data_IF_302380780318
#
_entry.id   IF_302380780318
#
_cell.length_a   1.000
_cell.length_b   1.000
_cell.length_c   1.000
_cell.angle_alpha   90.00
_cell.angle_beta   90.00
_cell.angle_gamma   90.00
#
_symmetry.space_group_name_H-M   'P 1'
#
loop_
_entity.id
_entity.type
_entity.pdbx_description
1 polymer ?
#
# COMPACT_ATOMS: atom_id res chain seq x y z
N UNK A 1 -1.00 -9.87 15.79
CA UNK A 1 -1.90 -8.92 14.91
C UNK A 1 -2.96 -8.18 16.03
N UNK A 2 -3.15 -7.01 15.43
CA UNK A 2 -4.30 -6.16 16.05
C UNK A 2 -5.08 -5.56 15.10
N UNK A 3 -6.49 -5.79 15.67
CA UNK A 3 -7.61 -4.93 15.14
C UNK A 3 -8.06 -4.05 15.28
N UNK A 4 -8.06 -2.95 14.25
CA UNK A 4 -9.15 -1.47 15.07
C UNK A 4 -10.40 -1.62 14.01
N UNK A 5 -11.66 -2.00 14.74
CA UNK A 5 -12.79 -1.89 14.07
C UNK A 5 -13.37 -0.44 13.59
N UNK A 6 -13.77 -0.63 12.08
CA UNK A 6 -14.47 1.07 12.00
C UNK A 6 -15.60 1.15 11.30
N UNK A 7 -16.19 2.29 11.18
CA UNK A 7 -17.54 2.46 10.51
C UNK A 7 -18.43 1.52 10.12
N UNK A 8 -19.33 0.66 10.90
CA UNK A 8 -20.48 -0.31 10.48
C UNK A 8 -20.00 -1.97 10.79
N UNK A 9 -18.83 -2.14 11.63
CA UNK A 9 -18.49 -3.32 11.94
C UNK A 9 -17.71 -4.24 11.12
N UNK A 10 -18.34 -4.04 9.49
CA UNK A 10 -17.46 -4.79 8.38
C UNK A 10 -16.34 -4.58 7.99
N UNK A 11 -15.54 -3.19 8.10
CA UNK A 11 -14.35 -2.87 7.74
C UNK A 11 -13.74 -2.93 8.85
N UNK A 12 -12.87 -3.51 8.62
CA UNK A 12 -11.25 -3.35 9.87
C UNK A 12 -10.26 -3.43 9.08
N UNK A 13 -9.37 -2.39 9.96
CA UNK A 13 -7.79 -2.02 9.93
C UNK A 13 -7.25 -3.46 10.75
N UNK A 14 -6.22 -3.86 9.91
CA UNK A 14 -5.72 -5.07 10.85
C UNK A 14 -4.27 -4.78 10.74
N UNK A 15 -3.47 -4.29 11.94
CA UNK A 15 -1.70 -4.08 11.71
C UNK A 15 -1.12 -5.09 12.62
N UNK A 16 -0.07 -5.78 11.88
CA UNK A 16 0.86 -6.55 12.10
C UNK A 16 2.61 -6.41 11.76
N UNK A 17 2.49 -6.97 13.33
CA UNK A 17 3.92 -6.28 13.92
C UNK A 17 4.38 -7.93 13.85
N UNK A 18 6.21 -7.28 13.05
CA UNK A 18 7.27 -8.61 13.13
C UNK A 18 7.44 -8.88 14.68
N UNK A 19 7.23 -10.33 15.25
CA UNK A 19 7.61 -10.88 16.72
C UNK A 19 8.32 -11.29 16.83
N UNK A 20 8.99 -11.50 17.98
CA UNK A 20 10.05 -12.57 18.41
C UNK A 20 9.82 -12.83 19.63
N UNK A 21 10.35 -14.14 19.89
CA UNK A 21 10.10 -14.76 21.54
C UNK A 21 11.11 -13.80 22.56
N UNK A 22 10.58 -13.92 23.55
CA UNK A 22 11.44 -12.94 24.60
C UNK A 22 12.78 -13.71 24.73
N UNK A 23 14.00 -13.77 25.44
CA UNK A 23 14.98 -14.58 25.48
C UNK A 23 14.35 -14.77 27.46
N UNK A 24 13.56 -13.62 28.23
CA UNK A 24 14.06 -13.24 29.35
C UNK A 24 12.59 -14.56 29.70
N UNK A 25 11.83 -14.47 28.65
CA UNK A 25 10.61 -15.22 29.06
C UNK A 25 10.00 -15.72 27.90
N UNK A 26 10.18 -17.47 27.76
CA UNK A 26 9.75 -17.68 27.08
C UNK A 26 7.83 -17.86 26.01
N UNK A 27 7.34 -17.74 27.33
CA UNK A 27 5.66 -17.33 26.98
C UNK A 27 5.39 -15.87 26.83
N UNK A 28 6.20 -14.51 26.42
CA UNK A 28 6.49 -13.79 25.88
C UNK A 28 6.97 -13.22 24.47
N UNK A 29 6.09 -12.45 24.01
CA UNK A 29 6.54 -12.33 22.45
C UNK A 29 6.54 -10.94 22.34
N UNK A 30 7.65 -10.16 21.77
CA UNK A 30 8.24 -9.09 21.99
C UNK A 30 8.33 -8.17 20.12
N UNK A 31 7.82 -7.15 19.99
CA UNK A 31 7.79 -6.72 18.31
C UNK A 31 9.41 -6.63 18.21
N UNK A 32 9.55 -7.73 17.10
CA UNK A 32 10.83 -7.07 16.35
C UNK A 32 11.34 -5.64 15.92
N UNK A 33 12.25 -5.43 16.16
CA UNK A 33 11.93 -3.86 15.77
C UNK A 33 13.24 -3.79 14.45
N UNK A 34 13.29 -4.96 13.84
CA UNK A 34 14.77 -5.09 13.48
C UNK A 34 14.51 -5.39 11.77
N UNK A 35 13.41 -6.66 11.65
CA UNK A 35 13.19 -7.74 10.68
C UNK A 35 11.50 -7.27 9.95
N UNK A 36 11.45 -6.45 9.36
CA UNK A 36 9.32 -6.66 8.81
C UNK A 36 9.52 -7.58 7.43
N UNK A 37 10.99 -7.56 6.92
CA UNK A 37 11.29 -8.34 6.02
C UNK A 37 11.19 -10.24 6.11
N UNK A 38 11.23 -10.73 7.17
CA UNK A 38 10.84 -11.54 7.46
C UNK A 38 9.07 -11.88 7.62
N UNK A 39 8.53 -10.81 8.21
CA UNK A 39 6.76 -10.70 8.25
C UNK A 39 6.56 -10.87 6.75
N UNK A 40 7.45 -9.96 5.57
CA UNK A 40 6.80 -10.03 4.91
C UNK A 40 6.49 -11.13 3.95
N UNK A 41 8.03 -11.69 3.82
CA UNK A 41 8.53 -13.38 3.40
C UNK A 41 7.56 -13.97 3.87
N UNK A 42 7.40 -14.65 4.87
CA UNK A 42 6.30 -15.21 5.39
C UNK A 42 4.37 -15.51 4.60
N UNK A 43 4.39 -13.91 4.67
CA UNK A 43 2.98 -13.71 4.72
C UNK A 43 2.85 -13.81 2.72
N UNK A 44 3.58 -14.25 2.35
CA UNK A 44 4.11 -14.17 0.66
C UNK A 44 4.07 -16.31 0.14
N UNK A 45 4.41 -17.08 1.27
CA UNK A 45 4.32 -18.02 1.05
C UNK A 45 2.30 -18.43 1.09
N UNK A 46 2.15 -19.75 0.80
CA UNK A 46 1.17 -20.66 0.39
C UNK A 46 0.37 -20.36 2.03
N UNK A 47 0.55 -21.32 2.82
CA UNK A 47 0.84 -21.62 4.38
C UNK A 47 0.72 -20.51 5.57
N UNK A 48 1.60 -19.05 4.96
CA UNK A 48 1.43 -17.92 5.73
C UNK A 48 0.25 -17.08 4.91
N UNK A 49 -0.46 -16.94 3.79
CA UNK A 49 -1.42 -16.47 3.37
C UNK A 49 -2.48 -17.24 3.84
N UNK A 50 -2.59 -18.04 3.99
CA UNK A 50 -3.79 -18.95 3.95
C UNK A 50 -3.84 -18.91 6.02
N UNK A 51 -2.83 -19.05 6.63
CA UNK A 51 -2.65 -18.40 8.01
C UNK A 51 -3.76 -17.10 8.67
N UNK A 52 -2.89 -16.60 7.14
CA UNK A 52 -3.20 -14.68 7.41
C UNK A 52 -5.26 -14.98 7.07
N UNK A 53 -5.74 -15.61 6.39
CA UNK A 53 -7.11 -15.42 5.48
C UNK A 53 -7.81 -15.98 7.21
N UNK A 54 -7.34 -17.28 7.90
CA UNK A 54 -8.22 -17.95 8.35
C UNK A 54 -7.90 -16.81 9.71
N UNK A 55 -6.86 -16.32 10.29
CA UNK A 55 -6.41 -15.11 11.42
C UNK A 55 -7.58 -14.20 11.40
N UNK A 56 -8.23 -13.04 9.93
CA UNK A 56 -8.54 -12.35 9.64
C UNK A 56 -10.19 -12.82 9.77
N UNK A 57 -10.73 -13.87 9.93
CA UNK A 57 -11.79 -14.17 9.81
C UNK A 57 -12.18 -14.73 10.86
N UNK A 58 -11.46 -14.71 12.11
CA UNK A 58 -11.48 -15.36 13.45
C UNK A 58 -11.82 -14.04 14.09
N UNK A 59 -12.76 -13.76 14.80
CA UNK A 59 -12.26 -12.07 16.18
C UNK A 59 -11.07 -12.33 16.96
N UNK A 60 -10.41 -11.57 16.82
CA UNK A 60 -9.54 -11.34 17.36
C UNK A 60 -8.86 -11.54 18.93
N UNK A 61 -7.87 -12.30 18.68
CA UNK A 61 -7.17 -12.73 20.47
C UNK A 61 -6.81 -11.67 20.63
N UNK A 62 -6.30 -11.69 22.09
CA UNK A 62 -6.07 -10.82 23.51
C UNK A 62 -4.96 -9.72 22.66
N UNK A 63 -4.78 -8.07 22.90
CA UNK A 63 -4.08 -7.30 22.27
C UNK A 63 -2.72 -7.66 23.01
N UNK A 64 -1.63 -7.37 22.25
CA UNK A 64 -0.38 -7.92 22.89
C UNK A 64 0.16 -6.75 24.10
N UNK A 65 0.61 -7.49 25.19
CA UNK A 65 0.68 -6.69 26.34
C UNK A 65 1.97 -5.73 25.60
N UNK A 66 2.14 -4.05 25.63
CA UNK A 66 2.62 -2.92 25.21
C UNK A 66 3.01 -2.85 23.90
N UNK A 67 1.47 -3.15 23.38
CA UNK A 67 1.92 -2.61 21.88
C UNK A 67 1.43 -0.80 21.71
N UNK A 68 2.31 0.13 21.37
CA UNK A 68 2.09 1.14 20.87
C UNK A 68 1.34 1.54 19.62
N UNK A 69 -0.26 1.51 19.90
CA UNK A 69 -0.53 2.09 18.45
C UNK A 69 -0.36 3.27 18.01
N UNK A 70 -0.46 3.49 16.05
CA UNK A 70 -0.48 4.79 15.80
C UNK A 70 -1.48 5.80 15.83
N UNK A 71 -1.13 6.30 16.69
CA UNK A 71 -2.70 7.49 17.01
C UNK A 71 -2.92 8.65 15.40
N UNK A 72 -2.14 8.51 14.44
CA UNK A 72 -2.38 8.77 12.34
C UNK A 72 -1.47 8.66 12.33
N UNK A 73 -1.53 8.12 10.76
CA UNK A 73 -0.68 8.24 10.12
C UNK A 73 -1.07 8.32 8.40
N UNK A 74 -0.76 9.26 7.41
CA UNK A 74 -0.77 9.26 6.02
C UNK A 74 -0.15 8.73 5.26
N UNK A 75 -0.49 8.08 4.14
CA UNK A 75 0.91 7.35 3.19
C UNK A 75 0.20 7.95 1.74
N UNK A 76 0.81 8.29 0.68
CA UNK A 76 0.67 8.62 -0.66
C UNK A 76 1.22 7.76 -1.64
N UNK A 77 1.63 6.85 -2.23
CA UNK A 77 2.11 5.71 -2.73
C UNK A 77 1.83 5.84 -4.57
N UNK A 78 2.73 5.85 -5.64
CA UNK A 78 2.96 5.70 -6.77
C UNK A 78 3.52 4.54 -7.13
N UNK A 79 2.84 3.18 -7.57
CA UNK A 79 2.79 2.12 -7.31
C UNK A 79 3.17 2.07 -9.70
N UNK A 80 4.02 1.98 -10.65
CA UNK A 80 4.67 1.75 -11.38
C UNK A 80 3.68 0.19 -11.62
N UNK A 81 2.58 -0.02 -12.59
CA UNK A 81 2.16 -1.13 -12.80
C UNK A 81 2.91 -1.74 -13.27
N UNK A 82 3.87 -1.15 -14.84
CA UNK A 82 4.78 -1.39 -16.02
C UNK A 82 5.79 -2.65 -15.46
N UNK A 83 6.28 -2.25 -13.87
CA UNK A 83 6.69 -3.17 -13.76
C UNK A 83 6.19 -4.84 -13.42
N UNK A 84 4.85 -4.85 -12.76
CA UNK A 84 4.09 -5.48 -12.37
C UNK A 84 3.78 -6.55 -14.22
N UNK A 85 3.69 -5.48 -14.83
CA UNK A 85 2.96 -6.53 -16.13
C UNK A 85 4.10 -7.36 -16.81
N UNK A 86 5.74 -6.51 -16.51
CA UNK A 86 6.87 -7.27 -16.64
C UNK A 86 6.96 -9.07 -16.06
N UNK A 87 6.80 -8.68 -14.40
CA UNK A 87 7.12 -10.28 -13.49
C UNK A 87 5.72 -10.64 -13.64
N UNK A 88 3.96 -10.48 -14.18
CA UNK A 88 3.22 -11.27 -14.57
C UNK A 88 3.73 -11.63 -15.80
N UNK A 89 4.18 -11.38 -16.84
CA UNK A 89 5.05 -12.56 -18.14
C UNK A 89 3.78 -11.26 -19.11
N UNK A 90 3.00 -10.48 -19.00
CA UNK A 90 2.11 -9.77 -19.85
C UNK A 90 2.75 -8.55 -20.49
N UNK A 91 3.83 -8.19 -20.07
CA UNK A 91 4.60 -6.73 -20.75
C UNK A 91 4.22 -6.95 -22.77
N UNK A 92 3.94 -7.68 -23.10
CA UNK A 92 2.93 -7.49 -24.62
C UNK A 92 2.78 -5.99 -24.71
N UNK A 93 1.62 -6.18 -23.94
CA UNK A 93 0.61 -5.28 -23.56
C UNK A 93 1.11 -4.09 -23.61
N UNK A 94 2.78 -3.08 -23.35
CA UNK A 94 3.64 -2.27 -23.70
C UNK A 94 3.95 -2.13 -24.91
N UNK A 95 4.20 -3.01 -25.14
CA UNK A 95 4.96 -3.17 -27.00
C UNK A 95 4.47 -2.64 -27.96
N UNK A 96 4.70 -1.74 -28.88
CA UNK A 96 4.06 -0.81 -29.72
C UNK A 96 3.48 -1.91 -30.84
N UNK A 97 4.68 -3.06 -31.00
CA UNK A 97 4.33 -4.18 -32.50
C UNK A 97 3.91 -5.60 -31.77
N UNK A 98 3.91 -5.94 -30.89
CA UNK A 98 3.17 -7.02 -29.94
C UNK A 98 1.98 -6.99 -29.49
N UNK A 99 1.13 -5.31 -28.67
CA UNK A 99 0.03 -5.44 -28.18
C UNK A 99 -0.95 -5.84 -29.00
N UNK A 100 -2.26 -6.69 -28.69
CA UNK A 100 -3.28 -6.62 -29.07
C UNK A 100 -4.70 -6.36 -28.67
N UNK A 101 -4.72 -4.42 -28.68
CA UNK A 101 -6.02 -3.96 -27.79
C UNK A 101 -6.99 -3.71 -28.15
N UNK A 102 -7.50 -4.50 -29.42
CA UNK A 102 -8.43 -4.58 -30.70
C UNK A 102 -9.84 -4.54 -30.32
N UNK A 103 -10.45 -4.70 -29.15
CA UNK A 103 -11.20 -4.69 -28.61
C UNK A 103 -11.64 -3.38 -27.99
N UNK A 104 -10.50 -2.48 -28.07
CA UNK A 104 -10.79 -1.05 -27.51
C UNK A 104 -11.06 -0.09 -28.20
N UNK A 105 -10.12 -0.23 -29.74
CA UNK A 105 -10.06 0.66 -30.82
C UNK A 105 -9.39 -0.14 -32.28
N UNK A 106 -10.15 -0.07 -33.39
CA UNK A 106 -10.06 -0.60 -34.67
C UNK A 106 -8.19 -0.25 -34.75
N UNK A 107 -8.01 0.88 -34.64
CA UNK A 107 -6.51 1.06 -34.31
C UNK A 107 -5.32 0.38 -34.08
N UNK A 108 -4.19 0.10 -34.30
CA UNK A 108 -2.89 -0.73 -33.59
C UNK A 108 -2.86 0.31 -32.31
N UNK A 109 -3.12 -0.22 -30.55
CA UNK A 109 -3.05 0.11 -29.92
C UNK A 109 -1.97 -0.62 -28.50
N UNK A 110 -1.31 0.49 -28.04
CA UNK A 110 -0.72 -0.44 -27.05
C UNK A 110 -0.90 0.01 -25.58
N UNK A 111 -0.20 -0.02 -24.17
CA UNK A 111 -0.58 0.69 -23.26
C UNK A 111 1.00 1.76 -23.33
N UNK A 112 0.87 3.03 -23.39
CA UNK A 112 2.10 3.56 -23.21
C UNK A 112 2.90 3.78 -21.92
N UNK A 113 2.27 2.93 -21.30
CA UNK A 113 2.38 3.06 -19.58
C UNK A 113 0.79 2.78 -18.65
N UNK A 114 1.26 2.19 -17.02
CA UNK A 114 0.44 2.41 -16.32
C UNK A 114 0.71 2.58 -15.14
N UNK A 115 -0.09 3.00 -14.01
CA UNK A 115 0.22 3.31 -12.49
C UNK A 115 -0.93 3.26 -11.82
N UNK A 116 -0.21 2.72 -10.37
CA UNK A 116 -1.58 2.78 -9.32
C UNK A 116 -1.34 4.01 -8.51
N UNK A 117 -1.89 4.74 -7.90
CA UNK A 117 -2.01 5.39 -7.10
C UNK A 117 -2.85 5.04 -6.10
N UNK A 118 -2.02 4.61 -4.74
CA UNK A 118 -3.03 4.54 -3.36
C UNK A 118 -2.71 6.03 -2.28
N UNK A 119 -4.12 6.48 -1.59
CA UNK A 119 -3.69 7.20 -0.66
C UNK A 119 -4.45 6.61 0.85
N UNK A 120 -3.74 6.45 1.87
CA UNK A 120 -4.38 5.59 3.02
C UNK A 120 -4.18 7.09 4.49
N UNK A 121 -5.09 7.58 4.97
CA UNK A 121 -5.20 8.24 5.94
C UNK A 121 -5.88 8.07 7.16
N UNK A 122 -5.22 7.60 8.50
CA UNK A 122 -5.47 6.65 9.55
C UNK A 122 -5.76 7.69 11.06
N UNK A 123 -6.80 7.78 10.99
CA UNK A 123 -6.68 8.11 12.69
C UNK A 123 -7.16 7.02 14.15
N UNK A 124 -7.19 7.10 15.06
CA UNK A 124 -7.79 6.52 16.26
C UNK A 124 -9.38 6.25 15.84
N UNK A 125 -9.81 7.10 14.88
CA UNK A 125 -11.42 7.38 14.87
C UNK A 125 -11.87 6.65 13.27
N UNK A 126 -11.02 6.99 12.46
CA UNK A 126 -11.43 7.45 11.06
C UNK A 126 -10.51 6.70 10.53
N UNK A 127 -10.70 5.67 8.86
CA UNK A 127 -9.93 5.60 8.48
C UNK A 127 -10.19 6.37 6.68
N UNK A 128 -9.76 6.89 5.81
CA UNK A 128 -9.82 6.97 4.44
C UNK A 128 -8.78 6.29 3.39
N UNK A 129 -9.81 5.23 2.53
CA UNK A 129 -8.59 5.03 2.16
C UNK A 129 -9.21 5.25 0.11
N UNK A 130 -8.17 5.36 -0.39
CA UNK A 130 -8.62 5.46 -1.89
C UNK A 130 -7.70 4.94 -2.40
N UNK A 131 -7.80 4.77 -3.99
CA UNK A 131 -6.76 4.48 -5.30
C UNK A 131 -7.39 4.80 -6.67
N UNK A 132 -6.18 4.80 -7.06
CA UNK A 132 -7.00 5.53 -8.76
C UNK A 132 -5.47 4.81 -9.78
N UNK A 133 -5.85 4.09 -10.53
CA UNK A 133 -5.46 2.83 -11.76
C UNK A 133 -5.48 4.30 -12.59
N UNK A 134 -4.72 4.42 -13.50
CA UNK A 134 -4.26 5.35 -14.48
C UNK A 134 -3.63 4.19 -15.56
N UNK A 135 -3.84 4.27 -17.22
CA UNK A 135 -3.26 3.72 -17.89
C UNK A 135 -3.47 4.94 -19.20
N UNK A 136 -2.15 4.50 -19.61
CA UNK A 136 -1.75 6.25 -20.70
C UNK A 136 -1.64 5.15 -22.27
N UNK A 137 -1.71 5.61 -23.02
CA UNK A 137 -1.53 4.81 -24.58
C UNK A 137 -0.55 5.30 -25.36
N UNK A 138 0.26 6.87 -24.28
CA UNK A 138 1.50 7.14 -24.97
C UNK A 138 2.45 7.23 -23.62
N UNK A 139 3.57 7.30 -23.65
CA UNK A 139 4.65 7.25 -22.13
C UNK A 139 4.66 8.48 -21.87
N UNK A 140 4.76 9.18 -20.46
CA UNK A 140 5.21 10.08 -19.84
C UNK A 140 3.91 10.85 -19.03
N UNK A 141 2.92 10.20 -18.62
CA UNK A 141 1.81 10.36 -17.87
C UNK A 141 1.99 10.56 -16.34
N UNK A 142 2.00 10.95 -15.71
CA UNK A 142 2.16 11.25 -13.80
C UNK A 142 1.25 12.07 -13.40
N UNK A 143 1.12 11.31 -12.10
CA UNK A 143 0.21 12.50 -11.11
C UNK A 143 0.89 13.31 -10.65
N UNK A 144 -0.22 14.53 -10.19
CA UNK A 144 0.92 15.72 -9.94
C UNK A 144 0.74 15.05 -8.12
N UNK A 145 2.00 15.45 -7.49
CA UNK A 145 1.82 15.28 -6.15
C UNK A 145 0.97 15.94 -5.12
N UNK A 146 -0.23 15.60 -4.29
CA UNK A 146 -0.61 16.34 -3.31
C UNK A 146 0.33 16.87 -2.61
N UNK A 147 0.22 18.24 -2.24
CA UNK A 147 1.60 18.80 -1.27
C UNK A 147 1.53 18.59 0.29
N UNK A 148 2.09 18.08 1.02
CA UNK A 148 1.89 17.97 2.15
C UNK A 148 1.67 16.51 2.61
N UNK A 149 2.87 15.29 1.71
CA UNK A 149 2.87 13.70 2.68
C UNK A 149 3.73 14.22 3.85
N UNK A 150 2.95 15.18 4.56
CA UNK A 150 3.43 14.86 6.39
C UNK A 150 3.34 13.29 6.75
N UNK A 151 4.30 12.56 6.42
CA UNK A 151 5.07 11.31 6.84
C UNK A 151 4.78 11.62 8.59
N UNK A 152 4.34 10.64 9.19
CA UNK A 152 4.29 10.35 10.55
C UNK A 152 5.86 9.22 10.53
N UNK A 153 6.42 10.03 11.41
CA UNK A 153 7.72 9.18 11.75
C UNK A 153 7.44 8.01 12.56
N UNK A 154 7.32 6.68 12.29
CA UNK A 154 7.27 5.65 13.03
C UNK A 154 8.08 4.74 13.34
N UNK A 155 8.43 4.95 15.04
CA UNK A 155 9.30 4.08 15.37
C UNK A 155 9.45 2.53 15.05
N UNK A 156 8.21 2.38 14.79
CA UNK A 156 8.12 0.50 14.30
C UNK A 156 7.60 0.49 13.04
N UNK A 157 8.41 -0.53 12.44
CA UNK A 157 7.80 -1.36 10.92
C UNK A 157 6.59 -2.34 11.16
N UNK A 158 5.14 -2.34 10.27
CA UNK A 158 4.48 -3.36 10.17
C UNK A 158 3.70 -3.25 9.24
N UNK A 159 2.77 -4.54 8.94
CA UNK A 159 2.10 -4.20 7.65
C UNK A 159 0.93 -3.82 8.17
N UNK A 160 0.48 -3.12 7.30
CA UNK A 160 -1.46 -2.65 7.60
C UNK A 160 -2.14 -3.23 6.48
N UNK A 161 -3.50 -3.97 6.82
CA UNK A 161 -4.47 -4.19 5.55
C UNK A 161 -5.75 -3.56 5.80
N UNK A 162 -6.49 -3.22 5.32
CA UNK A 162 -8.24 -2.48 5.32
C UNK A 162 -8.91 -4.08 5.02
N UNK A 163 -9.68 -4.59 5.52
CA UNK A 163 -10.15 -6.06 5.79
C UNK A 163 -11.84 -5.94 5.47
N UNK A 164 -12.70 -6.61 4.59
CA UNK A 164 -14.02 -6.53 4.53
C UNK A 164 -14.38 -7.86 4.68
N UNK A 165 -14.67 -7.87 5.85
CA UNK A 165 -15.40 -8.72 6.80
C UNK A 165 -16.95 -9.68 6.01
N UNK A 166 -17.11 -8.56 5.23
CA UNK A 166 -18.96 -9.16 4.62
C UNK A 166 -18.55 -10.19 3.54
N UNK A 167 -17.52 -9.74 2.43
CA UNK A 167 -16.58 -10.43 1.73
C UNK A 167 -15.35 -11.06 1.72
N UNK A 168 -15.12 -11.02 2.87
CA UNK A 168 -14.06 -11.16 3.07
C UNK A 168 -12.92 -11.55 2.05
N UNK A 169 -12.61 -9.95 1.72
CA UNK A 169 -11.27 -9.32 1.02
C UNK A 169 -10.94 -8.88 1.32
N UNK A 170 -9.47 -7.95 1.24
CA UNK A 170 -8.24 -7.49 1.51
C UNK A 170 -8.71 -6.32 0.51
N UNK A 171 -9.05 -5.45 0.61
CA UNK A 171 -9.38 -4.07 -0.08
C UNK A 171 -8.13 -3.15 -0.20
N UNK A 172 -6.95 -2.89 0.97
CA UNK A 172 -6.11 -2.07 0.65
C UNK A 172 -4.69 -3.39 1.61
N UNK A 173 -3.94 -3.17 1.32
CA UNK A 173 -2.79 -3.65 2.22
C UNK A 173 -1.57 -2.55 2.06
N UNK A 174 -0.39 -2.17 2.59
CA UNK A 174 1.12 -1.71 3.12
C UNK A 174 1.86 -2.36 4.11
N UNK A 175 2.80 -1.25 3.91
CA UNK A 175 3.68 -1.86 4.49
C UNK A 175 4.31 -0.18 5.28
N UNK A 176 4.26 -0.15 6.51
CA UNK A 176 5.22 1.24 7.32
C UNK A 176 6.45 0.26 7.59
N UNK A 177 7.73 1.03 6.98
CA UNK A 177 9.03 0.84 7.42
C UNK A 177 9.79 1.63 7.53
N UNK A 178 10.17 1.59 9.53
CA UNK A 178 11.05 2.37 9.67
C UNK A 178 12.78 2.96 9.22
N UNK A 179 12.97 1.88 8.39
CA UNK A 179 14.72 1.74 8.21
C UNK A 179 14.87 2.46 6.44
N UNK A 180 13.01 2.70 5.90
CA UNK A 180 13.72 3.05 4.31
C UNK A 180 13.75 4.69 4.81
N UNK A 181 14.49 5.33 3.52
CA UNK A 181 14.75 6.96 3.61
C UNK A 181 13.04 6.76 2.95
N UNK A 182 12.26 7.45 3.94
CA UNK A 182 10.67 7.91 3.16
C UNK A 182 10.89 9.12 2.41
N UNK A 183 10.80 9.04 1.04
CA UNK A 183 11.20 9.66 -0.15
C UNK A 183 10.94 11.79 0.30
N UNK A 184 11.77 12.36 0.53
CA UNK A 184 11.47 13.74 0.95
C UNK A 184 11.77 14.07 -1.02
N UNK A 185 10.51 14.66 -0.80
CA UNK A 185 10.80 15.45 -2.30
C UNK A 185 11.04 16.82 -1.70
N UNK A 186 12.58 17.17 -2.19
CA UNK A 186 13.21 17.81 -1.98
C UNK A 186 13.94 18.25 -3.30
N UNK A 187 14.10 19.24 -4.06
CA UNK A 187 14.57 19.45 -5.18
C UNK A 187 14.44 19.40 -6.25
N UNK A 188 13.23 19.99 -6.94
CA UNK A 188 13.58 20.53 -8.19
C UNK A 188 13.66 22.14 -8.36
N UNK A 189 14.26 23.19 -8.21
CA UNK A 189 14.07 24.48 -8.46
C UNK A 189 14.54 23.86 -10.17
N UNK A 190 13.73 24.00 -10.48
CA UNK A 190 13.57 24.70 -12.11
C UNK A 190 12.23 25.84 -12.75
N UNK A 191 12.67 27.18 -12.75
CA UNK A 191 11.79 28.03 -13.40
C UNK A 191 11.34 27.59 -14.86
N UNK A 192 10.30 27.83 -14.57
CA UNK A 192 9.85 28.19 -15.60
C UNK A 192 8.07 28.42 -15.47
N UNK A 193 8.04 30.35 -15.72
CA UNK A 193 6.55 30.40 -15.56
C UNK A 193 6.22 29.74 -16.97
N UNK A 194 4.77 29.31 -16.87
CA UNK A 194 3.71 30.18 -17.79
C UNK A 194 2.43 30.36 -16.74
N UNK A 195 1.68 30.92 -17.37
CA UNK A 195 0.47 32.34 -17.06
C UNK A 195 -0.38 31.62 -18.82
N UNK A 196 -1.29 31.24 -18.38
CA UNK A 196 -2.96 31.02 -18.89
C UNK A 196 -3.80 31.53 -18.38
N UNK A 197 -4.27 32.90 -18.47
CA UNK A 197 -4.87 33.72 -18.26
C UNK A 197 -6.25 33.40 -19.13
N UNK A 198 -7.41 32.75 -18.59
CA UNK A 198 -8.89 32.33 -19.05
C UNK A 198 -9.40 33.88 -19.45
N UNK A 199 -9.57 34.38 -20.33
CA UNK A 199 -10.52 35.74 -20.80
C UNK A 199 -11.81 34.89 -20.80
N UNK A 200 -12.56 35.61 -20.22
CA UNK A 200 -13.64 36.09 -20.47
C UNK A 200 -14.32 36.65 -21.71
#
# INVERSE_FOLDING_TARGET
>A
MTELPYIKKTLSMFLLFPAVKSDQDPDEWKVDHQSISGLIERLTTEEGTDELRRMLDYPSLQPLKNLVLPDSFYLEYDLSIDELLQDLGIQQLLEPDHSSLSNFSDEHLHLGGAMHRAYVRMSSTHVTAGAINIFFTKNGGSFKSIEETKYCQYEQSFVWLIYDRLWQIILFVGVINKDLPQVSSSEHTASSSNTVELKQ
#
